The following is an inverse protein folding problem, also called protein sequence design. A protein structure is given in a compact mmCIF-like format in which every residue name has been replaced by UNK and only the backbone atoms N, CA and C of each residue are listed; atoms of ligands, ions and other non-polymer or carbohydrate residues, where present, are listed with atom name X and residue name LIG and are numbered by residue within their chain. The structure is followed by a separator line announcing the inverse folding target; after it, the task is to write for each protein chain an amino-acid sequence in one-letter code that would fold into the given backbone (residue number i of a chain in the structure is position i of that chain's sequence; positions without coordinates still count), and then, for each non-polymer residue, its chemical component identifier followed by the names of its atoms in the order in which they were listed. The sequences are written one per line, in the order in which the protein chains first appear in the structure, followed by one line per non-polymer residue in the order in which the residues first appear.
data_IF_228546073081
#
_entry.id   IF_228546073081
#
_cell.length_a   1.000
_cell.length_b   1.000
_cell.length_c   1.000
_cell.angle_alpha   90.00
_cell.angle_beta   90.00
_cell.angle_gamma   90.00
#
_symmetry.space_group_name_H-M   'P 1'
#
loop_
_entity.id
_entity.type
_entity.pdbx_description
1 polymer ?
#
# COMPACT_ATOMS: atom_id res chain seq x y z
N UNK A 1 -8.81 -14.26 20.01
CA UNK A 1 -8.43 -15.52 21.22
C UNK A 1 -9.58 -16.60 20.83
N UNK A 2 -9.28 -17.39 20.37
CA UNK A 2 -10.24 -18.69 20.87
C UNK A 2 -9.44 -19.36 21.84
N UNK A 3 -10.21 -19.21 22.87
CA UNK A 3 -9.63 -20.39 23.95
C UNK A 3 -9.99 -22.06 23.17
N UNK A 4 -9.07 -22.75 23.14
CA UNK A 4 -9.52 -24.21 22.82
C UNK A 4 -10.12 -24.75 24.18
N UNK A 5 -11.42 -24.99 24.50
CA UNK A 5 -11.94 -25.11 25.51
C UNK A 5 -11.77 -27.12 25.30
N UNK A 6 -10.69 -28.27 26.20
CA UNK A 6 -10.76 -28.55 26.27
C UNK A 6 -11.90 -29.68 27.21
N UNK A 7 -12.69 -30.55 26.38
CA UNK A 7 -14.20 -30.84 26.80
C UNK A 7 -14.12 -32.55 26.74
N UNK A 8 -13.30 -32.85 26.18
CA UNK A 8 -12.63 -34.53 26.59
C UNK A 8 -11.49 -34.84 27.13
N UNK A 9 -11.19 -36.13 27.81
CA UNK A 9 -10.37 -36.11 28.43
C UNK A 9 -8.84 -36.55 27.52
N UNK A 10 -9.09 -36.75 25.77
CA UNK A 10 -7.75 -36.99 25.14
C UNK A 10 -7.25 -35.56 24.71
N UNK A 11 -5.85 -35.63 24.72
CA UNK A 11 -5.50 -34.59 24.10
C UNK A 11 -5.61 -34.66 22.60
N UNK A 12 -6.00 -33.18 22.47
CA UNK A 12 -7.20 -32.77 21.16
C UNK A 12 -6.15 -33.04 19.77
N UNK A 13 -4.83 -33.33 19.95
CA UNK A 13 -3.93 -33.45 18.75
C UNK A 13 -4.01 -34.74 18.30
N UNK A 14 -4.14 -36.17 19.23
CA UNK A 14 -4.20 -37.07 19.28
C UNK A 14 -5.79 -37.44 18.73
N UNK A 15 -6.69 -36.25 19.41
CA UNK A 15 -8.18 -36.52 18.77
C UNK A 15 -8.28 -36.65 17.17
N UNK A 16 -7.10 -35.72 16.99
CA UNK A 16 -7.13 -35.03 15.52
C UNK A 16 -6.41 -35.95 14.52
N UNK A 17 -5.32 -36.78 14.71
CA UNK A 17 -4.41 -37.60 14.13
C UNK A 17 -5.30 -38.79 13.95
N UNK A 18 -6.28 -39.18 14.87
CA UNK A 18 -6.82 -40.46 14.82
C UNK A 18 -8.25 -40.33 13.96
N UNK A 19 -8.67 -38.89 13.69
CA UNK A 19 -9.86 -38.85 13.02
C UNK A 19 -9.14 -38.98 11.28
N UNK A 20 -7.61 -38.06 10.74
CA UNK A 20 -7.45 -37.94 9.58
C UNK A 20 -6.79 -39.05 9.54
N UNK A 21 -6.31 -40.23 10.33
CA UNK A 21 -6.12 -41.93 9.80
C UNK A 21 -7.40 -42.27 9.48
N UNK A 22 -8.52 -42.11 10.36
CA UNK A 22 -9.91 -42.84 10.23
C UNK A 22 -10.60 -42.49 8.54
N UNK A 23 -10.20 -41.33 8.60
CA UNK A 23 -10.98 -40.41 7.48
C UNK A 23 -9.70 -41.42 5.71
N UNK A 24 -8.32 -41.12 6.16
CA UNK A 24 -7.11 -41.92 5.00
C UNK A 24 -7.43 -42.88 4.96
N UNK A 25 -7.97 -44.09 6.09
CA UNK A 25 -8.24 -45.19 5.68
C UNK A 25 -9.41 -46.08 5.73
N UNK A 26 -10.30 -45.05 5.42
CA UNK A 26 -11.85 -45.29 5.44
C UNK A 26 -12.17 -46.40 4.33
N UNK A 27 -11.03 -46.04 3.45
CA UNK A 27 -11.21 -47.11 1.62
C UNK A 27 -11.01 -48.56 1.80
N UNK A 28 -10.14 -48.62 2.70
CA UNK A 28 -9.25 -50.28 3.46
C UNK A 28 -10.24 -50.45 4.18
N UNK A 29 -10.67 -52.12 4.01
CA UNK A 29 -11.28 -52.13 5.42
C UNK A 29 -11.32 -52.49 6.51
N UNK A 30 -11.45 -52.71 7.59
CA UNK A 30 -11.50 -52.26 8.41
C UNK A 30 -10.35 -53.25 9.68
N UNK A 31 -10.08 -54.48 8.75
CA UNK A 31 -8.89 -55.28 8.86
C UNK A 31 -7.36 -54.49 8.83
N UNK A 32 -7.52 -53.72 7.80
CA UNK A 32 -6.37 -53.04 7.55
C UNK A 32 -6.38 -51.18 8.09
N UNK A 33 -7.20 -51.05 8.33
CA UNK A 33 -7.63 -49.78 8.91
C UNK A 33 -7.23 -49.48 10.61
N UNK A 34 -7.92 -50.21 10.97
CA UNK A 34 -7.56 -50.43 12.42
C UNK A 34 -6.20 -50.23 12.86
N UNK A 35 -5.03 -51.51 12.69
CA UNK A 35 -4.03 -51.22 12.73
C UNK A 35 -3.36 -49.90 12.47
N UNK A 36 -3.28 -49.45 11.23
CA UNK A 36 -2.76 -48.33 11.04
C UNK A 36 -2.81 -47.32 11.54
N UNK A 37 -4.59 -46.87 12.18
CA UNK A 37 -5.10 -45.80 13.16
C UNK A 37 -4.15 -46.17 13.98
N UNK A 38 -3.89 -47.19 15.06
CA UNK A 38 -3.68 -47.21 15.84
C UNK A 38 -2.02 -47.23 15.86
N UNK A 39 -1.14 -47.43 14.75
CA UNK A 39 0.14 -47.59 14.69
C UNK A 39 0.57 -46.18 14.66
N UNK A 40 -0.20 -45.02 13.62
CA UNK A 40 0.20 -43.63 13.73
C UNK A 40 -0.47 -42.67 15.29
N UNK A 41 -1.31 -43.38 16.00
CA UNK A 41 -1.73 -42.65 17.35
C UNK A 41 -0.63 -43.20 18.39
N UNK A 42 0.16 -44.56 18.32
CA UNK A 42 0.94 -44.65 18.92
C UNK A 42 2.48 -43.38 18.72
N UNK A 43 2.48 -43.96 16.92
CA UNK A 43 3.85 -42.86 16.99
C UNK A 43 3.83 -41.01 17.06
N UNK A 44 2.22 -40.61 17.23
CA UNK A 44 2.02 -39.23 17.33
C UNK A 44 1.76 -39.22 19.54
N UNK A 45 1.69 -40.14 20.00
CA UNK A 45 1.92 -40.14 21.43
C UNK A 45 3.55 -40.04 21.87
N UNK A 46 4.32 -40.70 21.13
CA UNK A 46 5.45 -41.06 21.20
C UNK A 46 5.89 -39.77 21.06
N UNK A 47 5.96 -39.04 19.84
CA UNK A 47 6.11 -37.68 19.08
C UNK A 47 5.69 -36.51 20.41
N UNK A 48 4.73 -36.80 21.19
CA UNK A 48 4.02 -35.56 22.29
C UNK A 48 4.96 -35.80 23.49
N UNK A 49 5.31 -37.53 24.04
CA UNK A 49 5.98 -37.45 25.55
C UNK A 49 7.46 -37.18 24.87
N UNK A 50 8.04 -37.01 23.27
CA UNK A 50 9.36 -36.65 23.41
C UNK A 50 9.63 -35.36 23.13
N UNK A 51 8.51 -34.31 23.21
CA UNK A 51 8.61 -32.87 22.93
C UNK A 51 8.37 -33.02 21.36
N UNK A 52 8.55 -34.00 20.16
CA UNK A 52 9.07 -33.60 19.38
C UNK A 52 8.18 -33.10 17.85
N UNK A 53 7.95 -31.51 18.54
CA UNK A 53 6.87 -31.07 17.88
C UNK A 53 6.83 -30.37 16.07
N UNK A 54 7.96 -31.17 15.88
CA UNK A 54 7.85 -30.89 14.42
C UNK A 54 7.54 -32.51 13.72
N UNK A 55 8.31 -33.28 14.15
CA UNK A 55 7.76 -34.53 13.44
C UNK A 55 6.28 -34.96 13.69
N UNK A 56 5.42 -34.44 14.85
CA UNK A 56 3.99 -34.41 14.99
C UNK A 56 3.29 -33.28 14.06
N UNK A 57 4.09 -32.24 13.45
CA UNK A 57 3.36 -31.54 12.81
C UNK A 57 3.31 -31.94 11.57
N UNK A 58 4.67 -32.92 10.80
CA UNK A 58 4.46 -33.29 9.70
C UNK A 58 3.87 -34.91 9.95
N UNK A 59 3.81 -35.70 10.90
CA UNK A 59 2.17 -36.82 10.74
C UNK A 59 1.00 -36.08 11.05
N UNK A 60 0.49 -34.86 11.37
CA UNK A 60 -0.78 -34.14 11.15
C UNK A 60 -0.86 -33.68 9.64
N UNK A 61 0.39 -33.30 8.92
CA UNK A 61 -0.65 -32.76 7.68
C UNK A 61 0.40 -33.77 6.70
N UNK A 62 1.30 -34.71 7.14
CA UNK A 62 0.76 -35.99 5.91
C UNK A 62 -0.40 -36.14 5.18
N UNK A 63 -1.80 -36.35 5.91
CA UNK A 63 -2.97 -36.24 5.24
C UNK A 63 -3.51 -34.73 5.10
N UNK A 64 -3.04 -34.23 5.07
CA UNK A 64 -2.87 -32.30 4.64
C UNK A 64 -4.30 -32.41 3.52
N UNK A 65 -4.72 -33.25 2.62
CA UNK A 65 -5.39 -33.32 1.79
C UNK A 65 -7.00 -33.68 2.27
N UNK A 66 -6.59 -34.63 3.07
CA UNK A 66 -8.29 -34.83 4.20
C UNK A 66 -8.82 -33.94 5.11
N UNK A 67 -7.35 -32.57 5.74
CA UNK A 67 -8.06 -31.77 6.38
C UNK A 67 -8.69 -31.03 6.20
N UNK A 68 -9.05 -30.89 4.85
CA UNK A 68 -9.95 -29.76 4.42
C UNK A 68 -11.47 -30.49 3.97
N UNK A 69 -11.97 -31.74 4.19
CA UNK A 69 -12.88 -32.58 5.01
C UNK A 69 -13.92 -31.84 6.37
N UNK A 70 -14.65 -31.38 6.32
CA UNK A 70 -15.51 -31.21 7.01
C UNK A 70 -15.54 -32.36 9.05
N UNK A 71 -14.85 -31.80 9.80
CA UNK A 71 -14.84 -30.53 10.36
C UNK A 71 -12.91 -29.72 10.08
N UNK A 72 -13.21 -29.05 9.20
CA UNK A 72 -11.74 -28.22 8.66
C UNK A 72 -11.28 -27.77 9.52
N UNK A 73 -12.38 -26.52 10.30
CA UNK A 73 -12.05 -25.40 10.62
C UNK A 73 -11.04 -25.72 12.35
N UNK A 74 -12.20 -26.67 12.71
CA UNK A 74 -11.61 -27.16 13.71
C UNK A 74 -10.34 -27.72 13.99
N UNK A 75 -9.77 -28.92 13.08
CA UNK A 75 -8.67 -29.47 13.16
C UNK A 75 -7.45 -28.68 12.38
N UNK A 76 -7.58 -27.61 11.02
CA UNK A 76 -6.04 -26.88 10.97
C UNK A 76 -6.21 -25.87 12.34
N UNK A 77 -7.25 -25.25 13.43
CA UNK A 77 -6.93 -24.38 14.60
C UNK A 77 -6.40 -25.44 15.05
N UNK A 78 -6.47 -26.63 15.73
CA UNK A 78 -5.47 -27.42 16.44
C UNK A 78 -4.10 -27.72 16.00
N UNK A 79 -3.91 -27.82 14.62
CA UNK A 79 -2.57 -27.73 14.02
C UNK A 79 -2.07 -26.08 14.33
N UNK A 80 -2.67 -25.15 13.72
CA UNK A 80 -2.22 -23.82 14.25
C UNK A 80 -1.59 -23.80 15.66
N UNK A 81 -2.14 -24.35 16.44
CA UNK A 81 -2.21 -24.37 17.95
C UNK A 81 -0.82 -24.93 18.42
N UNK A 82 -0.47 -25.44 17.78
CA UNK A 82 1.11 -26.64 17.29
C UNK A 82 2.45 -25.62 17.95
N UNK A 83 2.01 -24.18 17.28
CA UNK A 83 3.42 -23.12 16.98
C UNK A 83 3.39 -22.63 18.48
N UNK A 84 2.06 -22.84 19.41
CA UNK A 84 2.31 -22.38 20.42
C UNK A 84 3.26 -23.07 21.88
N UNK A 85 2.97 -23.86 21.21
CA UNK A 85 3.73 -25.02 21.92
C UNK A 85 5.26 -25.59 21.95
N UNK A 86 6.04 -24.79 20.93
CA UNK A 86 7.13 -24.83 20.78
C UNK A 86 8.04 -24.29 21.83
N UNK A 87 8.98 -24.76 22.24
CA UNK A 87 9.84 -24.22 23.52
C UNK A 87 10.73 -23.00 22.89
N UNK A 88 10.89 -23.29 21.73
CA UNK A 88 11.87 -22.38 20.65
C UNK A 88 11.21 -21.75 19.66
N UNK A 89 11.93 -20.20 19.41
CA UNK A 89 11.56 -19.39 18.44
C UNK A 89 11.69 -20.29 16.66
N UNK A 90 12.79 -20.72 16.81
CA UNK A 90 13.44 -21.52 15.47
C UNK A 90 12.60 -22.63 15.43
N UNK A 91 12.01 -23.46 16.32
CA UNK A 91 10.92 -24.83 16.40
C UNK A 91 10.05 -24.16 15.63
N UNK A 92 9.20 -23.22 16.12
CA UNK A 92 8.14 -22.55 15.82
C UNK A 92 7.77 -21.84 14.44
N UNK A 93 9.19 -21.82 14.26
CA UNK A 93 9.54 -21.09 12.57
C UNK A 93 9.47 -21.97 11.62
N UNK A 94 10.29 -23.41 12.08
CA UNK A 94 9.91 -24.68 11.22
C UNK A 94 8.60 -25.18 10.98
N UNK A 95 8.22 -25.42 11.96
CA UNK A 95 6.80 -25.89 12.06
C UNK A 95 5.98 -24.85 10.70
N UNK A 96 6.10 -23.48 11.02
CA UNK A 96 5.32 -22.64 10.38
C UNK A 96 5.56 -22.82 9.06
N UNK A 97 7.01 -22.81 8.48
CA UNK A 97 7.31 -23.25 7.21
C UNK A 97 6.65 -24.52 6.64
N UNK A 98 6.47 -25.52 7.57
CA UNK A 98 5.93 -26.70 7.18
C UNK A 98 4.15 -26.77 6.89
N UNK A 99 3.75 -25.80 7.94
CA UNK A 99 2.32 -25.49 7.42
C UNK A 99 2.42 -24.68 6.44
N UNK A 100 2.98 -23.65 6.05
CA UNK A 100 2.72 -22.95 5.01
C UNK A 100 3.01 -23.77 3.75
N UNK A 101 4.35 -24.60 3.51
CA UNK A 101 4.39 -24.90 2.31
C UNK A 101 3.35 -26.34 2.11
N UNK A 102 2.83 -26.81 3.12
CA UNK A 102 1.44 -27.69 2.40
C UNK A 102 0.36 -27.41 2.12
N UNK A 103 0.11 -25.96 3.21
CA UNK A 103 -1.27 -25.25 2.60
C UNK A 103 -0.94 -24.56 1.36
N UNK A 104 0.30 -24.23 0.66
CA UNK A 104 0.55 -23.71 -0.70
C UNK A 104 0.27 -24.70 -1.43
N UNK A 105 0.99 -25.73 -0.99
CA UNK A 105 0.90 -27.06 -2.60
C UNK A 105 -0.62 -27.30 -3.45
N UNK A 106 -1.40 -26.73 -2.72
CA UNK A 106 -2.44 -26.89 -3.73
C UNK A 106 -3.34 -25.57 -3.39
N UNK A 107 -3.33 -24.57 -4.04
CA UNK A 107 -4.21 -23.19 -4.65
C UNK A 107 -5.54 -23.21 -4.49
N UNK A 108 -6.21 -24.22 -5.73
CA UNK A 108 -7.65 -23.81 -5.88
C UNK A 108 -8.49 -24.58 -4.96
N UNK A 109 -8.47 -25.91 -4.49
CA UNK A 109 -8.88 -26.09 -3.03
C UNK A 109 -9.69 -25.29 -2.28
N UNK A 110 -10.64 -25.24 -2.11
CA UNK A 110 -10.65 -24.27 -0.37
C UNK A 110 -9.98 -23.40 -0.37
N UNK A 111 -9.64 -22.11 -0.65
CA UNK A 111 -9.00 -21.07 -0.55
C UNK A 111 -9.15 -20.39 0.50
N UNK A 112 -10.32 -20.12 0.40
CA UNK A 112 -10.95 -18.98 2.03
C UNK A 112 -10.98 -20.17 3.31
N UNK A 113 -10.68 -21.36 3.39
CA UNK A 113 -10.34 -21.34 4.48
C UNK A 113 -8.85 -21.82 4.84
N UNK A 114 -8.00 -22.26 3.57
CA UNK A 114 -6.45 -22.25 3.81
C UNK A 114 -6.27 -20.65 3.96
N UNK A 115 -6.51 -19.74 3.68
CA UNK A 115 -6.22 -18.16 3.88
C UNK A 115 -6.67 -17.81 6.00
N UNK A 116 -8.08 -18.77 6.48
CA UNK A 116 -8.60 -18.25 7.63
C UNK A 116 -7.58 -18.99 8.31
N UNK A 117 -6.93 -20.51 7.40
CA UNK A 117 -5.83 -20.88 9.00
C UNK A 117 -4.59 -20.03 8.67
N UNK A 118 -3.92 -19.26 7.68
CA UNK A 118 -3.06 -18.54 7.80
C UNK A 118 -3.51 -17.49 8.54
N UNK A 119 -4.48 -16.77 8.48
CA UNK A 119 -4.37 -15.65 9.49
C UNK A 119 -4.35 -15.97 10.93
N UNK A 120 -4.88 -17.70 11.04
CA UNK A 120 -5.07 -17.97 12.37
C UNK A 120 -3.43 -18.18 13.21
N UNK A 121 -2.68 -18.72 11.89
CA UNK A 121 -1.32 -18.94 12.59
C UNK A 121 -0.67 -18.09 12.73
N UNK A 122 -0.82 -16.66 11.69
CA UNK A 122 -0.58 -15.61 12.31
C UNK A 122 -0.49 -14.65 13.45
N UNK A 123 -1.65 -14.65 13.73
CA UNK A 123 -2.39 -14.13 14.90
C UNK A 123 -1.55 -15.15 16.20
N UNK A 124 -1.19 -16.39 15.83
CA UNK A 124 -0.70 -16.99 17.23
C UNK A 124 1.12 -17.17 16.94
N UNK A 125 1.58 -16.41 16.11
CA UNK A 125 3.15 -16.41 16.31
C UNK A 125 3.04 -14.92 16.98
N UNK A 126 4.41 -15.60 18.08
CA UNK A 126 5.03 -14.39 18.66
C UNK A 126 6.12 -13.91 18.36
N UNK A 127 6.63 -14.60 16.97
CA UNK A 127 7.97 -13.96 16.16
C UNK A 127 7.56 -12.75 15.27
N UNK A 128 8.24 -11.92 14.85
CA UNK A 128 7.98 -10.73 13.77
C UNK A 128 7.97 -11.45 12.69
N UNK A 129 9.43 -11.85 12.50
CA UNK A 129 9.83 -12.42 11.37
C UNK A 129 8.85 -13.83 10.79
N UNK A 130 8.96 -14.58 11.86
CA UNK A 130 7.46 -15.20 11.44
C UNK A 130 6.04 -14.68 10.74
N UNK A 131 5.68 -14.15 11.32
CA UNK A 131 4.38 -13.46 10.71
C UNK A 131 4.62 -12.61 9.65
N UNK A 132 5.67 -11.86 9.02
CA UNK A 132 5.91 -11.68 7.84
C UNK A 132 6.10 -12.67 7.00
N UNK A 133 6.66 -13.87 7.10
CA UNK A 133 7.01 -15.07 6.23
C UNK A 133 5.15 -15.84 6.11
N UNK A 134 4.46 -15.71 6.67
CA UNK A 134 3.15 -16.48 6.88
C UNK A 134 2.82 -15.05 5.98
N UNK A 135 2.32 -14.16 6.12
CA UNK A 135 1.71 -13.20 5.26
C UNK A 135 2.15 -13.54 4.00
N UNK A 136 3.27 -13.79 3.43
CA UNK A 136 4.00 -13.31 2.35
C UNK A 136 3.18 -14.56 1.45
N UNK A 137 3.28 -16.19 2.39
CA UNK A 137 2.98 -16.88 2.02
C UNK A 137 0.94 -17.26 1.82
N UNK A 138 0.51 -15.94 2.53
CA UNK A 138 -1.13 -15.81 2.18
C UNK A 138 -0.87 -14.93 1.23
N UNK A 139 -0.09 -14.12 0.73
CA UNK A 139 -0.30 -13.27 -0.57
C UNK A 139 -0.08 -13.85 -1.52
N UNK A 140 0.79 -15.32 -2.20
CA UNK A 140 1.21 -15.90 -3.04
C UNK A 140 -0.17 -16.99 -2.92
N UNK A 141 -0.56 -17.32 -2.03
CA UNK A 141 -1.89 -18.21 -1.98
C UNK A 141 -3.34 -17.53 -2.57
N UNK A 142 -3.42 -16.35 -2.20
CA UNK A 142 -4.46 -15.90 -2.76
C UNK A 142 -4.40 -15.30 -3.90
N UNK A 143 -3.03 -15.42 -4.56
CA UNK A 143 -2.90 -14.85 -6.36
C UNK A 143 -3.14 -15.78 -6.74
N UNK A 144 -2.63 -17.23 -6.35
CA UNK A 144 -2.89 -18.43 -7.08
C UNK A 144 -4.06 -19.05 -6.86
N UNK A 145 -5.01 -18.57 -5.96
CA UNK A 145 -6.41 -19.33 -5.89
C UNK A 145 -7.43 -18.18 -6.00
N UNK A 146 -6.61 -17.34 -6.66
CA UNK A 146 -7.88 -16.11 -7.56
C UNK A 146 -8.92 -15.13 -6.34
N UNK A 147 -8.41 -15.45 -5.33
CA UNK A 147 -9.21 -14.88 -3.69
C UNK A 147 -8.82 -13.68 -3.06
N UNK A 148 -8.09 -13.46 -3.90
CA UNK A 148 -7.55 -11.41 -3.53
C UNK A 148 -8.87 -10.52 -3.03
N UNK A 149 -9.72 -10.34 -3.01
CA UNK A 149 -10.88 -10.53 -1.87
C UNK A 149 -10.73 -10.18 -0.62
N UNK A 150 -10.45 -11.67 -0.16
CA UNK A 150 -10.40 -11.44 1.43
C UNK A 150 -9.15 -10.96 2.15
N UNK A 151 -8.20 -11.14 1.17
CA UNK A 151 -6.57 -10.28 1.51
C UNK A 151 -6.79 -8.85 1.23
N UNK A 152 -7.66 -7.77 0.33
CA UNK A 152 -7.61 -6.48 0.01
C UNK A 152 -7.66 -6.11 1.65
N UNK A 153 -8.42 -5.85 2.34
CA UNK A 153 -8.95 -5.26 3.41
C UNK A 153 -7.72 -5.28 4.03
N UNK A 154 -7.12 -5.89 4.32
CA UNK A 154 -5.39 -5.64 5.33
C UNK A 154 -4.40 -5.08 4.95
N UNK A 155 -4.33 -4.65 3.47
CA UNK A 155 -3.47 -3.53 2.96
C UNK A 155 -3.51 -2.21 3.30
N UNK A 156 -4.47 -2.02 4.41
CA UNK A 156 -4.87 -0.69 5.00
C UNK A 156 -3.76 -0.46 6.04
N UNK A 157 -3.07 -2.18 6.37
CA UNK A 157 -2.99 -1.83 7.70
C UNK A 157 -1.13 -2.49 7.52
N UNK A 158 -1.38 -2.82 6.15
CA UNK A 158 0.71 -3.00 5.88
C UNK A 158 1.65 -1.81 6.59
N UNK A 159 1.15 -0.70 6.84
CA UNK A 159 2.20 0.23 7.29
C UNK A 159 2.41 -0.16 8.96
N UNK A 160 1.62 -0.40 9.33
CA UNK A 160 1.61 -0.72 10.55
C UNK A 160 2.44 -2.11 10.76
N UNK A 161 1.93 -3.32 9.89
CA UNK A 161 2.71 -4.58 10.08
C UNK A 161 4.17 -4.57 9.51
N UNK A 162 4.31 -3.47 8.86
CA UNK A 162 5.95 -3.43 8.16
C UNK A 162 7.10 -2.60 9.32
N UNK A 163 5.90 -1.93 9.88
CA UNK A 163 6.77 -1.21 11.25
C UNK A 163 6.94 -2.39 12.43
N UNK A 164 5.65 -3.09 12.39
CA UNK A 164 5.67 -3.80 13.81
C UNK A 164 6.70 -5.18 13.56
N UNK A 165 6.72 -5.67 12.15
CA UNK A 165 7.85 -6.63 11.72
C UNK A 165 8.96 -6.30 11.19
N UNK A 166 9.57 -5.04 11.55
CA UNK A 166 11.07 -4.62 11.35
C UNK A 166 12.00 -5.32 10.27
N UNK A 167 11.09 -5.31 8.67
CA UNK A 167 11.55 -6.03 7.91
C UNK A 167 12.32 -5.17 7.22
N UNK A 168 13.43 -6.01 6.71
CA UNK A 168 14.72 -5.49 5.78
C UNK A 168 13.87 -4.76 4.48
N UNK A 169 14.96 -3.74 4.23
CA UNK A 169 14.53 -3.48 2.61
C UNK A 169 14.21 -4.21 1.14
N UNK A 170 14.72 -5.02 1.32
CA UNK A 170 14.55 -6.00 -0.01
C UNK A 170 13.57 -7.09 0.19
N UNK A 171 12.78 -7.30 1.54
CA UNK A 171 11.91 -8.24 1.98
C UNK A 171 10.01 -6.97 1.89
N UNK A 172 10.42 -5.84 2.28
CA UNK A 172 9.61 -4.92 1.78
C UNK A 172 8.98 -4.99 0.49
N UNK A 173 10.40 -5.07 -0.44
CA UNK A 173 10.15 -4.69 -2.00
C UNK A 173 9.86 -5.95 -2.74
N UNK A 174 9.77 -7.20 -1.77
CA UNK A 174 9.25 -8.07 -2.54
C UNK A 174 7.75 -8.17 -2.27
N UNK A 175 7.14 -7.98 -0.80
CA UNK A 175 6.05 -7.41 -0.29
C UNK A 175 5.58 -6.71 -1.26
N UNK A 176 5.58 -5.50 -1.19
CA UNK A 176 5.03 -3.92 -1.68
C UNK A 176 4.88 -4.52 -3.46
N UNK A 177 5.51 -5.66 -4.02
CA UNK A 177 5.47 -5.99 -5.32
C UNK A 177 4.64 -7.10 -5.83
N UNK A 178 4.45 -8.03 -4.75
CA UNK A 178 3.56 -8.87 -4.52
C UNK A 178 2.00 -8.22 -4.36
N UNK A 179 1.92 -7.32 -2.95
CA UNK A 179 0.51 -7.03 -3.20
C UNK A 179 -0.06 -5.86 -4.30
N UNK A 180 1.56 -5.18 -4.95
CA UNK A 180 1.20 -4.43 -6.51
C UNK A 180 0.30 -5.35 -7.54
N UNK A 181 0.85 -6.47 -7.53
CA UNK A 181 0.39 -7.26 -8.93
C UNK A 181 -0.48 -8.27 -8.39
N UNK A 182 -1.16 -8.19 -7.04
CA UNK A 182 -2.75 -8.46 -6.31
C UNK A 182 -3.64 -6.90 -6.91
N UNK A 183 -3.29 -6.20 -6.96
CA UNK A 183 -4.01 -4.76 -7.24
C UNK A 183 -4.32 -4.64 -8.33
N UNK A 184 -3.30 -4.88 -9.36
CA UNK A 184 -3.47 -4.80 -10.89
C UNK A 184 -4.45 -5.57 -11.52
N UNK A 185 -4.69 -6.50 -10.67
CA UNK A 185 -6.01 -7.51 -11.35
C UNK A 185 -7.63 -7.03 -10.89
N UNK A 186 -7.36 -5.70 -10.23
CA UNK A 186 -8.86 -5.72 -9.73
C UNK A 186 -9.06 -4.53 -10.18
N UNK A 187 -10.28 -4.42 -10.51
CA UNK A 187 -11.60 -3.58 -11.16
C UNK A 187 -11.41 -2.65 -10.19
N UNK A 188 -11.18 -1.08 -10.39
CA UNK A 188 -11.25 0.01 -9.50
C UNK A 188 -10.42 0.37 -8.44
N UNK A 189 -9.47 -0.63 -8.00
CA UNK A 189 -8.22 -0.18 -7.17
C UNK A 189 -6.92 0.32 -7.66
N UNK A 190 -7.12 0.94 -8.56
CA UNK A 190 -5.76 1.77 -9.63
C UNK A 190 -4.94 2.92 -8.49
N UNK A 191 -5.90 3.44 -7.84
CA UNK A 191 -5.45 3.94 -6.76
C UNK A 191 -4.15 3.31 -5.72
N UNK A 192 -4.90 2.84 -5.15
CA UNK A 192 -4.24 2.04 -4.23
C UNK A 192 -2.86 1.06 -4.77
N UNK A 193 -2.83 0.65 -6.16
CA UNK A 193 -1.93 0.14 -7.05
C UNK A 193 -0.48 0.72 -7.34
N UNK A 194 -0.91 2.01 -8.00
CA UNK A 194 -0.13 3.22 -7.70
C UNK A 194 0.73 3.48 -6.45
N UNK A 195 -0.24 3.48 -5.27
CA UNK A 195 0.53 4.11 -3.99
C UNK A 195 1.38 3.28 -3.34
N UNK A 196 1.12 1.62 -4.01
CA UNK A 196 1.99 0.29 -3.41
C UNK A 196 3.11 0.68 -4.49
N UNK A 197 2.94 0.73 -5.53
CA UNK A 197 3.81 0.71 -6.72
C UNK A 197 5.22 1.98 -6.30
N UNK A 198 4.35 2.89 -5.71
CA UNK A 198 5.39 4.23 -5.45
C UNK A 198 5.91 4.13 -3.76
N UNK A 199 5.29 3.09 -3.12
CA UNK A 199 5.86 2.51 -1.80
C UNK A 199 7.21 1.63 -2.25
N UNK A 200 7.18 0.96 -3.23
CA UNK A 200 8.28 -0.35 -3.77
C UNK A 200 9.31 1.23 -4.14
N UNK A 201 8.98 1.54 -5.38
CA UNK A 201 9.97 2.82 -5.94
C UNK A 201 11.05 3.35 -4.78
N UNK A 202 9.90 3.67 -3.70
CA UNK A 202 10.53 4.23 -2.79
C UNK A 202 11.56 3.50 -1.57
N UNK A 203 11.42 2.19 -1.77
CA UNK A 203 12.32 1.58 -0.97
C UNK A 203 13.70 1.60 -1.74
N UNK A 204 14.16 2.13 -2.97
CA UNK A 204 15.21 2.36 -3.34
C UNK A 204 16.38 2.95 -3.35
N UNK A 205 17.37 3.00 -2.61
CA UNK A 205 18.11 4.27 -1.88
C UNK A 205 18.95 4.64 -2.80
N UNK A 206 19.69 3.86 -4.03
CA UNK A 206 20.31 4.44 -4.87
C UNK A 206 21.64 3.84 -4.73
N UNK A 207 22.13 2.82 -3.84
CA UNK A 207 23.66 2.65 -3.17
C UNK A 207 24.04 1.69 -4.18
N UNK A 208 25.60 1.54 -4.75
CA UNK A 208 25.84 0.97 -5.88
C UNK A 208 25.53 -0.61 -5.65
N UNK A 209 25.55 -1.69 -4.57
CA UNK A 209 25.21 -2.76 -4.54
C UNK A 209 23.67 -2.91 -4.94
N UNK A 210 22.86 -1.55 -4.80
CA UNK A 210 21.68 -1.97 -5.42
C UNK A 210 21.10 -1.65 -7.21
N UNK A 211 22.12 -1.66 -7.60
CA UNK A 211 22.45 -1.41 -8.84
C UNK A 211 21.33 -2.17 -10.10
N UNK A 212 21.70 -3.79 -9.31
CA UNK A 212 21.02 -4.48 -10.33
C UNK A 212 19.71 -5.01 -10.08
N UNK A 213 19.31 -4.69 -8.57
CA UNK A 213 18.17 -4.83 -8.35
C UNK A 213 17.14 -3.31 -8.89
N UNK A 214 18.20 -2.28 -9.30
CA UNK A 214 16.90 -1.19 -9.35
C UNK A 214 16.91 -0.84 -10.87
N UNK A 215 17.93 -2.07 -11.83
CA UNK A 215 17.68 -2.30 -13.19
C UNK A 215 16.27 -3.62 -13.56
N UNK A 216 16.28 -4.29 -12.52
CA UNK A 216 14.99 -5.23 -12.49
C UNK A 216 13.94 -3.97 -12.30
N UNK A 217 13.63 -3.74 -11.70
CA UNK A 217 12.75 -2.42 -11.34
C UNK A 217 12.25 -1.51 -12.49
N UNK A 218 12.97 -1.47 -13.71
CA UNK A 218 12.55 -0.75 -14.67
C UNK A 218 11.01 -0.64 -15.07
N UNK A 219 10.46 -2.33 -15.38
CA UNK A 219 9.48 -2.23 -15.86
C UNK A 219 8.49 -1.80 -14.75
N UNK A 220 8.18 -2.03 -13.47
CA UNK A 220 7.40 -1.56 -12.72
C UNK A 220 7.49 -0.04 -12.51
N UNK A 221 8.71 0.37 -12.59
CA UNK A 221 8.66 1.97 -12.78
C UNK A 221 8.22 2.51 -14.17
N UNK A 222 7.73 2.03 -15.49
CA UNK A 222 7.07 2.06 -15.81
C UNK A 222 5.63 1.98 -16.16
N UNK A 223 5.24 0.91 -15.13
CA UNK A 223 3.97 0.92 -14.96
C UNK A 223 3.46 1.56 -13.95
N UNK A 224 4.05 2.38 -12.66
CA UNK A 224 4.09 3.60 -12.07
C UNK A 224 3.41 4.89 -13.18
N UNK A 225 4.32 5.13 -14.07
CA UNK A 225 4.31 5.94 -14.36
C UNK A 225 2.99 6.16 -15.67
N UNK A 226 2.52 4.93 -16.58
CA UNK A 226 1.35 4.68 -17.14
C UNK A 226 0.30 4.81 -16.26
N UNK A 227 0.17 4.15 -14.94
CA UNK A 227 -0.62 4.25 -14.29
C UNK A 227 -1.19 5.61 -13.82
N UNK A 228 0.17 6.19 -13.51
CA UNK A 228 -0.22 7.98 -13.30
C UNK A 228 -0.86 8.71 -14.34
N UNK A 229 -0.20 9.00 -15.56
CA UNK A 229 -0.39 9.36 -16.73
C UNK A 229 -2.28 8.51 -16.69
N UNK A 230 -2.59 7.63 -16.62
CA UNK A 230 -3.85 6.95 -17.17
C UNK A 230 -5.03 7.61 -16.01
N UNK A 231 -4.68 7.20 -14.75
CA UNK A 231 -5.23 8.01 -13.73
C UNK A 231 -6.05 9.23 -14.13
N UNK A 232 -7.47 8.91 -13.88
CA UNK A 232 -8.22 10.69 -14.03
C UNK A 232 -7.85 11.62 -12.37
N UNK A 233 -7.60 10.71 -11.52
CA UNK A 233 -7.62 11.69 -10.28
C UNK A 233 -6.66 11.53 -9.70
N UNK A 234 -5.17 10.97 -10.18
CA UNK A 234 -3.82 11.99 -9.48
C UNK A 234 -3.17 13.10 -10.28
N UNK A 235 -3.13 13.93 -9.27
CA UNK A 235 -2.45 14.91 -10.17
C UNK A 235 -1.07 15.56 -9.56
N UNK A 236 -0.46 15.14 -8.21
CA UNK A 236 0.22 14.91 -7.76
C UNK A 236 1.37 13.99 -7.39
N UNK A 237 2.57 13.44 -7.85
CA UNK A 237 3.38 12.66 -7.60
C UNK A 237 4.82 12.77 -7.90
N UNK A 238 5.83 12.17 -6.77
CA UNK A 238 7.25 12.35 -6.66
C UNK A 238 7.87 11.25 -7.06
N UNK A 239 7.58 11.09 -8.30
CA UNK A 239 8.63 9.70 -8.98
C UNK A 239 9.62 10.25 -9.55
N UNK A 240 10.05 11.56 -9.85
CA UNK A 240 11.26 12.36 -10.21
C UNK A 240 12.53 11.67 -9.67
N UNK A 241 12.02 11.98 -7.91
CA UNK A 241 13.02 12.14 -7.71
C UNK A 241 13.54 10.79 -7.07
N UNK A 242 12.99 9.77 -7.83
CA UNK A 242 13.94 7.95 -6.69
C UNK A 242 14.58 7.53 -7.73
N UNK A 243 15.33 7.03 -7.38
CA UNK A 243 16.59 6.58 -8.18
C UNK A 243 16.18 5.68 -9.09
N UNK A 244 15.11 4.83 -8.79
CA UNK A 244 14.26 3.47 -9.94
C UNK A 244 13.52 4.25 -11.17
N UNK A 245 13.21 5.59 -10.94
CA UNK A 245 12.47 5.91 -11.74
C UNK A 245 14.01 6.65 -12.58
N UNK A 246 14.70 7.87 -12.04
CA UNK A 246 15.56 8.25 -12.79
C UNK A 246 16.70 7.64 -13.57
N UNK A 247 16.85 6.35 -13.44
CA UNK A 247 17.71 5.60 -14.49
C UNK A 247 17.05 5.46 -15.51
N UNK A 248 15.75 5.58 -15.74
CA UNK A 248 15.18 5.09 -17.36
C UNK A 248 15.73 6.37 -17.62
N UNK A 249 15.83 7.52 -17.93
CA UNK A 249 16.68 8.55 -18.42
C UNK A 249 17.73 8.36 -19.04
N UNK A 250 18.44 7.05 -18.78
CA UNK A 250 19.74 6.36 -19.10
C UNK A 250 19.28 5.05 -20.53
N UNK A 251 18.27 4.98 -20.19
CA UNK A 251 18.38 3.61 -20.99
C UNK A 251 16.93 3.99 -22.44
N UNK A 252 17.50 3.65 -23.48
CA UNK A 252 17.14 4.09 -24.91
C UNK A 252 15.94 3.64 -25.07
N UNK A 253 15.18 2.28 -24.48
CA UNK A 253 13.61 2.07 -24.29
C UNK A 253 12.68 2.77 -23.88
N UNK A 254 13.10 3.07 -22.21
CA UNK A 254 12.08 3.65 -21.77
C UNK A 254 12.73 4.96 -21.54
N UNK A 255 13.39 6.20 -22.37
CA UNK A 255 13.40 7.07 -22.09
C UNK A 255 12.23 8.23 -22.43
N UNK A 256 11.34 7.46 -23.46
CA UNK A 256 10.56 8.66 -24.11
C UNK A 256 9.16 8.18 -22.61
N UNK A 257 9.14 7.58 -22.06
CA UNK A 257 8.26 7.40 -20.96
C UNK A 257 8.37 8.06 -19.73
N UNK A 258 9.57 8.23 -19.95
CA UNK A 258 10.64 9.14 -18.48
C UNK A 258 10.63 10.75 -19.18
N UNK A 259 10.63 11.06 -20.18
CA UNK A 259 10.07 12.19 -20.83
C UNK A 259 8.89 12.66 -20.66
N UNK A 260 7.91 11.38 -20.82
CA UNK A 260 6.31 11.70 -20.72
C UNK A 260 5.85 12.30 -19.34
N UNK A 261 6.42 11.49 -18.64
CA UNK A 261 6.82 12.08 -17.00
C UNK A 261 7.09 13.37 -16.65
N UNK A 262 8.03 13.55 -17.55
CA UNK A 262 8.91 15.26 -16.94
C UNK A 262 7.97 15.97 -17.73
N UNK A 263 7.35 16.09 -19.18
CA UNK A 263 5.97 16.79 -19.80
C UNK A 263 4.82 16.83 -18.42
N UNK A 264 4.55 15.73 -17.83
CA UNK A 264 3.66 16.10 -17.06
C UNK A 264 3.82 16.55 -15.61
N UNK A 265 4.78 16.58 -15.27
CA UNK A 265 5.18 17.20 -13.92
C UNK A 265 5.57 18.59 -14.24
N UNK A 266 6.54 18.86 -15.61
CA UNK A 266 7.27 20.05 -15.50
C UNK A 266 7.09 21.16 -16.39
N UNK A 267 5.86 20.58 -17.81
CA UNK A 267 6.27 21.20 -18.62
C UNK A 267 4.37 21.54 -18.83
N UNK A 268 3.95 22.30 -20.25
CA UNK A 268 2.66 22.78 -20.27
C UNK A 268 2.10 21.89 -21.45
N UNK A 269 0.59 21.87 -21.87
CA UNK A 269 0.38 21.30 -22.79
C UNK A 269 0.45 21.10 -24.25
N UNK A 270 1.28 22.39 -24.13
CA UNK A 270 1.91 22.49 -26.05
C UNK A 270 3.62 21.54 -26.36
N UNK A 271 4.27 21.17 -25.36
CA UNK A 271 5.26 20.54 -25.12
C UNK A 271 4.52 18.55 -25.05
N UNK A 272 3.13 18.69 -24.70
CA UNK A 272 2.79 16.78 -24.96
C UNK A 272 2.13 17.26 -26.00
N UNK A 273 1.64 18.23 -26.68
CA UNK A 273 0.88 17.73 -27.99
C UNK A 273 1.99 17.83 -29.32
N UNK A 274 2.89 18.35 -29.09
CA UNK A 274 4.50 17.66 -29.68
C UNK A 274 5.34 16.42 -29.56
N UNK A 275 5.11 16.27 -28.47
CA UNK A 275 5.74 14.62 -28.02
C UNK A 275 4.53 13.66 -28.30
N UNK A 276 3.28 14.60 -28.29
CA UNK A 276 1.95 13.36 -28.65
C UNK A 276 1.83 12.85 -30.54
N UNK A 277 2.46 13.92 -30.87
CA UNK A 277 2.51 14.24 -32.45
C UNK A 277 3.54 13.57 -33.40
N UNK A 278 4.70 13.24 -32.31
CA UNK A 278 6.06 12.58 -32.46
C UNK A 278 6.06 10.76 -32.51
N UNK A 279 5.13 10.77 -30.72
CA UNK A 279 5.33 9.40 -30.80
C UNK A 279 4.03 9.02 -30.25
N UNK A 280 3.18 8.83 -31.05
CA UNK A 280 1.33 8.36 -30.66
C UNK A 280 1.54 7.11 -31.09
N UNK A 281 2.14 6.72 -31.49
CA UNK A 281 2.34 4.88 -31.75
C UNK A 281 2.59 4.20 -29.97
N UNK A 282 3.43 4.77 -29.51
CA UNK A 282 3.66 4.74 -28.25
C UNK A 282 2.53 4.87 -27.39
N UNK A 283 1.99 5.84 -27.20
CA UNK A 283 1.05 5.85 -26.37
C UNK A 283 -0.07 5.20 -27.14
N UNK A 284 -0.31 4.73 -27.83
CA UNK A 284 -1.42 3.43 -28.29
C UNK A 284 -1.05 2.46 -27.49
N UNK A 285 0.35 2.11 -27.90
CA UNK A 285 0.95 0.62 -26.82
C UNK A 285 0.85 0.44 -25.81
N UNK A 286 0.97 1.13 -25.14
CA UNK A 286 0.60 1.52 -23.31
C UNK A 286 -0.73 1.63 -22.94
N UNK A 287 -1.98 1.67 -23.65
CA UNK A 287 -3.43 2.01 -23.76
C UNK A 287 -3.57 3.11 -23.05
N UNK A 288 -2.95 4.26 -23.29
CA UNK A 288 -3.07 5.54 -23.01
C UNK A 288 -4.20 6.28 -23.60
N UNK A 289 -5.23 6.58 -23.43
CA UNK A 289 -6.57 7.45 -24.29
C UNK A 289 -6.49 8.46 -24.51
N UNK A 290 -5.87 9.18 -25.46
CA UNK A 290 -5.44 10.27 -26.08
C UNK A 290 -5.85 11.38 -25.49
N UNK A 291 -7.75 11.71 -25.30
CA UNK A 291 -8.38 12.21 -25.21
C UNK A 291 -8.40 12.44 -23.17
N UNK A 292 -8.02 11.47 -22.80
CA UNK A 292 -8.25 11.18 -21.40
C UNK A 292 -6.70 12.39 -20.69
N UNK A 293 -5.83 11.83 -21.64
CA UNK A 293 -4.09 12.36 -21.62
C UNK A 293 -4.23 14.14 -21.55
N UNK A 294 -5.51 14.39 -22.60
CA UNK A 294 -5.07 16.10 -23.35
C UNK A 294 -5.71 16.49 -21.90
N UNK A 295 -7.25 15.99 -21.48
CA UNK A 295 -8.00 16.42 -20.14
C UNK A 295 -7.05 16.69 -19.48
N UNK A 296 -6.57 15.78 -18.72
CA UNK A 296 -5.48 15.61 -18.00
C UNK A 296 -4.33 16.64 -17.76
N UNK A 297 -3.99 16.81 -18.85
CA UNK A 297 -2.62 17.98 -18.76
C UNK A 297 -3.23 19.07 -19.26
N UNK A 298 -4.18 19.75 -19.79
CA UNK A 298 -5.76 20.70 -19.40
C UNK A 298 -5.35 20.86 -18.02
N UNK A 299 -5.48 20.45 -17.41
CA UNK A 299 -5.92 20.35 -15.56
C UNK A 299 -4.74 20.39 -15.32
N UNK A 300 -3.45 19.84 -15.46
CA UNK A 300 -2.19 20.27 -15.25
C UNK A 300 -1.67 21.53 -15.41
N UNK A 301 -1.85 21.89 -16.67
CA UNK A 301 -1.06 23.44 -17.13
C UNK A 301 -2.15 24.46 -16.53
N UNK A 302 -3.15 24.30 -16.05
CA UNK A 302 -3.88 25.22 -14.90
C UNK A 302 -3.37 25.44 -13.99
N UNK A 303 -2.60 24.18 -13.29
CA UNK A 303 -1.88 24.47 -12.24
C UNK A 303 -1.15 24.92 -12.06
N UNK A 304 -0.16 24.93 -12.95
CA UNK A 304 1.25 25.71 -13.03
C UNK A 304 0.92 26.62 -13.33
N UNK A 305 0.02 27.92 -14.06
CA UNK A 305 -0.60 28.89 -14.26
C UNK A 305 -1.05 29.55 -12.90
N UNK A 306 -1.65 28.64 -11.91
CA UNK A 306 -2.07 29.39 -10.30
C UNK A 306 -0.84 29.16 -9.86
N UNK A 307 0.52 28.29 -9.98
CA UNK A 307 1.57 28.80 -9.03
C UNK A 307 2.38 29.41 -9.26
N UNK A 308 2.00 30.29 -10.06
CA UNK A 308 3.02 31.24 -10.95
C UNK A 308 2.42 32.74 -11.10
N UNK A 309 1.09 32.89 -11.07
CA UNK A 309 0.45 33.88 -11.08
C UNK A 309 -0.14 34.31 -9.85
N UNK A 310 0.52 35.55 -8.75
CA UNK A 310 0.05 35.90 -7.58
C UNK A 310 -1.51 35.72 -7.26
N UNK A 311 -2.16 35.06 -7.32
CA UNK A 311 -4.00 34.67 -7.25
C UNK A 311 -4.38 35.54 -7.84
N UNK A 312 -4.14 36.22 -8.69
CA UNK A 312 -5.38 36.36 -10.22
C UNK A 312 -4.83 35.92 -11.16
N UNK A 313 -5.26 35.30 -12.23
CA UNK A 313 -4.86 34.83 -13.76
C UNK A 313 -6.17 34.64 -14.27
N UNK A 314 -5.56 35.88 -15.62
CA UNK A 314 -6.72 36.90 -16.66
C UNK A 314 -7.13 35.29 -17.47
N UNK A 315 -8.47 35.01 -18.23
CA UNK A 315 -8.99 34.20 -18.97
C UNK A 315 -7.79 34.38 -20.23
N UNK A 316 -7.48 34.87 -20.61
CA UNK A 316 -6.59 34.96 -22.03
C UNK A 316 -5.60 34.10 -21.72
N UNK A 317 -4.73 34.36 -20.62
CA UNK A 317 -3.65 33.26 -20.02
C UNK A 317 -4.07 32.08 -20.16
N UNK A 318 -5.14 31.40 -19.88
CA UNK A 318 -6.09 30.03 -19.26
C UNK A 318 -6.39 29.67 -20.42
N UNK A 319 -6.67 30.12 -22.05
CA UNK A 319 -7.57 29.97 -22.98
C UNK A 319 -5.77 29.90 -24.26
N UNK A 320 -5.49 30.62 -24.03
CA UNK A 320 -3.72 30.23 -24.23
C UNK A 320 -2.77 29.49 -24.26
N UNK A 321 -2.85 29.06 -22.64
CA UNK A 321 -2.18 27.67 -21.72
C UNK A 321 -3.33 26.38 -22.15
N UNK A 322 -4.43 26.56 -22.18
CA UNK A 322 -5.31 25.21 -22.45
C UNK A 322 -5.89 25.22 -23.64
N UNK A 323 -5.29 25.89 -25.05
CA UNK A 323 -5.91 25.88 -25.95
C UNK A 323 -6.79 25.46 -26.37
N UNK A 324 -7.95 26.43 -25.68
CA UNK A 324 -9.15 26.18 -25.61
C UNK A 324 -10.32 27.68 -25.84
N UNK A 325 -11.43 27.52 -26.47
CA UNK A 325 -12.58 28.82 -26.59
C UNK A 325 -12.66 29.64 -25.51
N UNK A 326 -12.94 31.10 -25.70
CA UNK A 326 -12.78 31.48 -23.94
C UNK A 326 -14.42 31.30 -23.41
N UNK A 327 -15.18 30.20 -24.01
CA UNK A 327 -16.50 29.80 -23.68
C UNK A 327 -16.22 28.84 -22.55
N UNK A 328 -15.10 28.18 -22.67
CA UNK A 328 -15.41 26.87 -22.14
C UNK A 328 -14.13 27.13 -21.07
N UNK A 329 -13.67 27.85 -20.56
CA UNK A 329 -12.83 28.47 -19.55
C UNK A 329 -13.58 27.94 -18.11
N UNK A 330 -14.56 28.62 -17.90
CA UNK A 330 -15.36 28.15 -16.87
C UNK A 330 -15.87 27.09 -16.65
N UNK A 331 -16.06 26.08 -17.67
CA UNK A 331 -16.36 24.40 -17.50
C UNK A 331 -15.12 23.80 -16.90
N UNK A 332 -13.83 24.56 -17.55
CA UNK A 332 -12.45 23.63 -17.04
C UNK A 332 -11.99 24.26 -15.28
N UNK A 333 -12.67 25.44 -15.06
CA UNK A 333 -12.26 25.82 -13.33
C UNK A 333 -13.24 24.86 -12.70
N UNK A 334 -14.38 24.70 -13.27
CA UNK A 334 -15.07 24.09 -12.40
C UNK A 334 -14.59 22.85 -12.44
N UNK A 335 -14.18 21.98 -13.72
CA UNK A 335 -14.08 20.70 -13.41
C UNK A 335 -13.07 20.83 -12.65
N UNK A 336 -11.73 21.53 -12.54
CA UNK A 336 -10.30 21.24 -11.68
C UNK A 336 -10.98 22.12 -10.28
N UNK A 337 -12.09 22.66 -9.47
CA UNK A 337 -12.59 22.57 -8.25
C UNK A 337 -13.04 21.02 -7.76
N UNK A 338 -14.15 20.50 -8.93
CA UNK A 338 -14.61 19.17 -8.71
C UNK A 338 -13.65 18.08 -8.29
N UNK A 339 -12.19 18.40 -9.15
CA UNK A 339 -11.32 17.35 -8.82
C UNK A 339 -10.80 17.60 -7.75
N UNK A 340 -11.02 18.70 -6.75
CA UNK A 340 -10.04 19.42 -5.79
C UNK A 340 -8.72 19.73 -5.88
N UNK A 341 -8.23 20.17 -7.04
CA UNK A 341 -6.85 20.19 -7.60
C UNK A 341 -6.91 22.22 -7.04
N UNK A 342 -7.79 22.73 -7.40
CA UNK A 342 -7.68 24.30 -7.38
C UNK A 342 -8.77 24.83 -6.36
N UNK A 343 -8.89 25.23 -5.82
CA UNK A 343 -10.34 26.17 -5.10
C UNK A 343 -9.62 27.97 -5.69
N UNK A 344 -10.80 27.94 -6.30
CA UNK A 344 -10.56 29.58 -6.69
C UNK A 344 -12.28 30.07 -7.00
N UNK A 345 -12.27 31.89 -7.03
CA UNK A 345 -13.92 32.49 -7.31
C UNK A 345 -13.50 33.04 -8.89
N UNK A 346 -14.39 33.48 -9.54
CA UNK A 346 -14.43 33.16 -10.73
C UNK A 346 -15.00 34.91 -10.78
N UNK A 347 -13.96 35.86 -11.62
CA UNK A 347 -14.66 37.46 -11.85
C UNK A 347 -15.31 36.94 -12.68
N UNK A 348 -16.42 37.17 -13.77
CA UNK A 348 -16.67 36.83 -15.11
C UNK A 348 -16.56 38.73 -15.63
N UNK A 349 -17.13 39.46 -14.89
CA UNK A 349 -16.53 40.83 -15.19
C UNK A 349 -15.87 41.54 -15.91
N UNK A 350 -14.47 41.11 -14.65
CA UNK A 350 -13.18 41.37 -15.08
C UNK A 350 -12.68 40.41 -15.50
N UNK A 351 -13.14 38.92 -16.37
CA UNK A 351 -12.48 38.22 -17.03
C UNK A 351 -11.31 37.54 -16.24
N UNK A 352 -11.26 37.10 -14.81
CA UNK A 352 -10.07 37.04 -14.07
C UNK A 352 -10.67 35.78 -12.76
N UNK A 353 -9.72 34.86 -12.56
CA UNK A 353 -9.98 33.86 -12.12
C UNK A 353 -8.96 34.08 -10.31
N UNK A 354 -9.56 34.73 -9.21
CA UNK A 354 -8.91 34.62 -8.33
C UNK A 354 -8.89 33.12 -7.73
N UNK A 355 -7.70 32.83 -7.38
CA UNK A 355 -7.10 31.45 -7.04
C UNK A 355 -6.57 31.27 -5.38
N UNK A 356 -7.54 31.02 -4.89
CA UNK A 356 -7.13 30.76 -3.27
C UNK A 356 -6.25 30.11 -2.75
N UNK A 357 -6.18 28.68 -3.79
CA UNK A 357 -5.80 27.67 -3.07
C UNK A 357 -5.52 26.51 -4.51
N UNK A 358 -4.24 26.15 -4.99
CA UNK A 358 -4.07 24.97 -5.67
C UNK A 358 -3.29 24.10 -5.33
N UNK A 359 -2.95 22.72 -5.48
CA UNK A 359 -2.15 21.53 -4.98
C UNK A 359 -1.27 21.93 -6.19
N UNK A 360 0.21 21.72 -5.65
CA UNK A 360 1.48 21.71 -5.98
C UNK A 360 1.78 19.85 -7.26
N UNK A 361 1.92 20.33 -8.08
CA UNK A 361 2.47 19.03 -9.04
C UNK A 361 3.77 18.16 -8.50
N UNK A 362 4.32 19.03 -8.28
CA UNK A 362 6.30 18.51 -6.83
C UNK A 362 6.06 19.31 -6.06
N UNK A 363 6.37 18.54 -5.18
CA UNK A 363 6.65 19.36 -3.63
C UNK A 363 8.30 19.06 -3.44
N UNK A 364 9.15 20.05 -3.86
CA UNK A 364 10.51 20.28 -4.24
C UNK A 364 11.25 21.39 -2.68
N UNK A 365 12.46 21.77 -3.27
CA UNK A 365 13.15 22.29 -1.79
C UNK A 365 12.45 23.77 -2.36
N UNK A 366 12.08 24.77 -3.50
CA UNK A 366 11.47 26.22 -3.36
C UNK A 366 10.49 25.98 -2.95
N UNK A 367 9.35 24.87 -2.65
CA UNK A 367 8.40 25.24 -1.89
C UNK A 367 8.60 25.35 -0.57
N UNK A 368 9.02 24.15 0.01
CA UNK A 368 9.66 24.31 1.48
C UNK A 368 10.20 25.51 1.47
N UNK A 369 11.37 25.93 1.08
CA UNK A 369 11.49 27.59 0.99
C UNK A 369 10.73 28.39 1.35
N UNK A 370 9.53 28.42 0.31
CA UNK A 370 8.14 29.16 0.41
C UNK A 370 7.21 29.04 1.90
N UNK A 371 7.19 27.70 1.89
CA UNK A 371 6.79 27.37 3.24
C UNK A 371 7.22 28.01 4.77
N UNK A 372 8.91 27.78 4.85
CA UNK A 372 9.65 28.28 5.69
C UNK A 372 9.19 30.11 5.92
N UNK A 373 9.40 31.04 4.69
CA UNK A 373 9.06 32.28 4.55
C UNK A 373 7.84 32.67 4.99
N UNK A 374 6.63 31.53 4.45
CA UNK A 374 4.89 32.37 5.25
C UNK A 374 5.37 31.77 6.89
N UNK A 375 5.58 30.59 7.26
CA UNK A 375 5.37 30.06 8.56
C UNK A 375 6.62 31.38 9.62
N UNK A 376 7.65 31.53 9.01
CA UNK A 376 8.58 32.73 9.77
C UNK A 376 7.63 33.99 9.89
N UNK A 377 6.89 34.46 8.89
CA UNK A 377 5.79 35.61 8.66
C UNK A 377 5.08 35.30 10.19
N UNK A 378 4.22 33.83 9.57
CA UNK A 378 3.28 34.02 10.68
C UNK A 378 3.80 33.74 12.75
N UNK A 379 4.69 33.04 12.77
CA UNK A 379 5.56 33.26 14.10
C UNK A 379 5.74 34.31 14.24
N UNK A 380 6.32 35.66 13.86
CA UNK A 380 6.44 37.19 14.00
C UNK A 380 4.86 37.38 14.32
N UNK A 381 4.03 37.46 13.62
CA UNK A 381 2.85 38.21 13.45
C UNK A 381 2.39 37.98 14.80
N UNK A 382 2.07 36.44 14.71
CA UNK A 382 1.32 35.87 16.35
C UNK A 382 2.34 36.27 17.28
N UNK A 383 3.48 36.46 17.59
CA UNK A 383 4.44 37.19 18.48
C UNK A 383 4.10 38.28 18.93
N UNK A 384 4.53 39.32 17.71
CA UNK A 384 3.61 40.52 17.96
C UNK A 384 1.83 41.04 18.15
N UNK A 385 1.44 40.17 18.30
CA UNK A 385 -0.16 39.87 18.79
C UNK A 385 -0.07 39.69 20.36
N UNK A 386 0.65 38.93 20.75
CA UNK A 386 0.53 38.19 21.53
C UNK A 386 1.49 39.49 23.01
N UNK A 387 2.63 39.95 22.31
CA UNK A 387 3.01 41.32 22.70
C UNK A 387 1.86 42.09 22.93
N UNK A 388 1.29 42.30 21.89
CA UNK A 388 0.07 43.94 22.04
C UNK A 388 -0.56 43.29 23.17
N UNK A 389 -1.20 42.37 23.56
CA UNK A 389 -2.38 41.99 24.07
C UNK A 389 -1.82 41.34 25.62
N UNK A 390 -0.14 41.20 26.03
CA UNK A 390 0.49 41.41 27.12
C UNK A 390 0.61 43.14 27.51
N UNK A 391 1.28 43.75 26.84
CA UNK A 391 1.08 44.98 26.57
C UNK A 391 -0.12 46.12 27.06
N UNK A 392 -1.44 45.52 26.19
CA UNK A 392 -2.55 45.64 26.89
C UNK A 392 -3.38 45.81 28.66
N UNK A 393 -2.92 44.37 28.57
CA UNK A 393 -2.96 43.90 30.04
C UNK A 393 -1.88 44.45 31.07
N UNK A 394 -1.04 45.07 30.72
CA UNK A 394 -0.57 45.90 31.45
C UNK A 394 -0.60 47.22 31.80
N UNK A 395 -1.13 47.64 30.57
CA UNK A 395 -1.89 49.09 30.98
C UNK A 395 -2.86 48.84 31.61
N UNK A 396 -3.84 47.99 31.19
CA UNK A 396 -5.43 47.76 32.38
C UNK A 396 -4.91 47.89 33.53
N UNK A 397 -4.25 46.71 34.07
CA UNK A 397 -3.64 47.13 35.87
C UNK A 397 -3.24 48.00 36.46
N UNK A 398 -2.10 48.79 35.38
CA UNK A 398 -2.20 50.05 35.44
C UNK A 398 -3.11 51.33 35.63
N UNK A 399 -3.92 50.83 34.97
CA UNK A 399 -4.94 51.88 35.04
C UNK A 399 -5.43 51.98 35.98
N UNK A 400 -5.95 51.04 36.92
CA UNK A 400 -6.65 50.35 37.85
C UNK A 400 -5.81 50.70 39.15
N UNK A 401 -4.50 50.34 38.96
CA UNK A 401 -3.77 50.75 40.09
C UNK A 401 -3.72 51.99 40.42
N UNK A 402 -3.44 53.37 39.58
CA UNK A 402 -3.61 54.54 39.72
C UNK A 402 -4.99 55.77 39.95
N UNK A 403 -6.31 54.61 39.19
CA UNK A 403 -7.35 54.81 40.03
C UNK A 403 -7.73 54.99 41.45
N UNK A 404 -6.80 53.67 42.05
CA UNK A 404 -6.88 53.05 43.85
C UNK A 404 -5.89 54.25 44.38
N UNK A 405 -5.18 55.02 43.98
CA UNK A 405 -3.84 55.59 44.76
C UNK A 405 -4.24 57.14 44.72
N UNK A 406 -5.62 57.63 43.53
CA UNK A 406 -5.99 58.99 43.78
C UNK A 406 -7.02 59.20 45.15
N UNK A 407 -7.63 58.06 45.14
CA UNK A 407 -8.48 57.52 46.35
C UNK A 407 -8.23 57.40 47.82
N UNK A 408 -7.19 57.77 48.83
CA UNK A 408 -6.76 58.10 49.75
C UNK A 408 -6.94 59.49 50.76
#
# INVERSE_FOLDING_TARGET
MATIVNTTEEEPMLAVVRFTAELAWADAGPEVADPEVTRLCLEAQEHILAGRWLDMASLMLASADLLLTPPSRCILSVICSLVTRSRSEDQALQITKLICTKLTQQPDDRVALRLKALFSLYNMLPSSSGKAFVYKKALELATAGKAAEYIIPSFKNIDSFVSEWGISNLEQRELYLAIARILKNQKGMAKEYFNFLNKYLATFKGSDDESAAIGDAKEEAVAAIVEFVKSSNLFQCDLLNMPAVAQLDKDEKYQLIYELLKIFLTKRLDSYLEFQTSNSALLKDYGLGQDECITKMRLMSLLDLSSRCSGEIPYSAITDALKINDDEVEQWIVKAIAYKILDCKVDQLNQTVIVSRHTERIFGMPQWQGLRTKLGAWRVNIASAINTIQANKVTDDGTQGMQGLMIR
#
